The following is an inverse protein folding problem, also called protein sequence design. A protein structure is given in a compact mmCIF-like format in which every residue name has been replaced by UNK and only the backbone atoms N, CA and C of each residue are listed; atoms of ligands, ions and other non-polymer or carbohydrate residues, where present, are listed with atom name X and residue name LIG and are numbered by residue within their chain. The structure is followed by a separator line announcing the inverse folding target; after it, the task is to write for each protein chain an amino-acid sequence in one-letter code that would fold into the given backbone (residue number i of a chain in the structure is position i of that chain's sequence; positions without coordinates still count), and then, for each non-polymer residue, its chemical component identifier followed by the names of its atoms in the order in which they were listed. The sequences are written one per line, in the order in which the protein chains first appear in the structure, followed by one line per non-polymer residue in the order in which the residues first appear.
data_IF_883505420274
#
_entry.id   IF_883505420274
#
_cell.length_a   1.000
_cell.length_b   1.000
_cell.length_c   1.000
_cell.angle_alpha   90.00
_cell.angle_beta   90.00
_cell.angle_gamma   90.00
#
_symmetry.space_group_name_H-M   'P 1'
#
loop_
_entity.id
_entity.type
_entity.pdbx_description
1 polymer ?
#
# COMPACT_ATOMS: atom_id res chain seq x y z
N UNK A 1 -16.67 1.32 -12.17
CA UNK A 1 -15.49 0.83 -12.61
C UNK A 1 -15.42 -0.67 -13.04
N UNK A 2 -14.56 -0.80 -14.50
CA UNK A 2 -14.52 -2.64 -15.26
C UNK A 2 -13.56 -2.89 -14.61
N UNK A 3 -13.28 -4.20 -13.95
CA UNK A 3 -12.27 -4.65 -13.69
C UNK A 3 -12.15 -6.24 -14.60
N UNK A 4 -11.71 -6.33 -15.72
CA UNK A 4 -11.85 -7.04 -16.37
C UNK A 4 -10.18 -7.85 -16.39
N UNK A 5 -9.29 -6.61 -16.22
CA UNK A 5 -8.00 -7.08 -16.59
C UNK A 5 -7.13 -6.77 -15.53
N UNK A 6 -7.22 -7.32 -13.92
CA UNK A 6 -6.23 -6.82 -12.75
C UNK A 6 -4.68 -7.35 -13.32
N UNK A 7 -3.73 -6.18 -13.44
CA UNK A 7 -2.34 -6.67 -13.47
C UNK A 7 -1.42 -6.73 -12.01
N UNK A 8 -1.20 -7.95 -11.83
CA UNK A 8 -0.45 -7.76 -10.36
C UNK A 8 1.23 -7.31 -11.13
N UNK A 9 1.96 -6.62 -10.19
CA UNK A 9 3.05 -6.43 -10.06
C UNK A 9 3.78 -5.92 -8.65
N UNK A 10 4.88 -6.75 -8.33
CA UNK A 10 5.68 -7.11 -7.10
C UNK A 10 6.11 -5.74 -6.82
N UNK A 11 6.20 -5.39 -5.75
CA UNK A 11 6.41 -3.31 -5.17
C UNK A 11 7.62 -3.83 -4.38
N UNK A 12 8.31 -4.52 -4.67
CA UNK A 12 9.85 -4.48 -4.44
C UNK A 12 10.68 -4.59 -6.13
N UNK A 13 9.66 -4.15 -7.16
CA UNK A 13 10.45 -4.12 -8.65
C UNK A 13 10.01 -3.15 -9.37
N UNK A 14 10.23 -1.89 -9.70
CA UNK A 14 10.04 -0.41 -9.96
C UNK A 14 9.47 -0.59 -11.67
N UNK A 15 10.78 -1.38 -12.05
CA UNK A 15 10.80 -1.65 -13.62
C UNK A 15 9.48 -2.48 -13.91
N UNK A 16 9.24 -3.60 -13.56
CA UNK A 16 7.81 -4.36 -13.39
C UNK A 16 6.92 -3.43 -13.32
N UNK A 17 6.77 -2.82 -12.39
CA UNK A 17 5.47 -2.35 -11.95
C UNK A 17 4.95 -0.89 -13.44
N UNK A 18 6.56 0.11 -13.56
CA UNK A 18 6.22 0.72 -14.70
C UNK A 18 5.95 0.43 -15.93
N UNK A 19 6.33 -1.13 -16.25
CA UNK A 19 5.67 -1.94 -17.51
C UNK A 19 3.97 -2.38 -17.63
N UNK A 20 3.63 -2.88 -16.33
CA UNK A 20 2.42 -2.42 -15.92
C UNK A 20 1.32 -1.72 -15.68
N UNK A 21 1.79 -0.70 -15.35
CA UNK A 21 1.14 1.00 -15.31
C UNK A 21 1.00 1.30 -16.62
N UNK A 22 2.17 0.96 -17.68
CA UNK A 22 2.11 1.74 -19.08
C UNK A 22 1.37 0.49 -20.09
N UNK A 23 0.77 -0.60 -19.27
CA UNK A 23 0.15 -1.94 -20.40
C UNK A 23 -1.40 -1.27 -20.41
N UNK A 24 -2.45 -2.05 -21.20
CA UNK A 24 -3.53 -2.23 -21.52
C UNK A 24 -4.51 -2.49 -20.47
N UNK A 25 -3.71 -2.63 -19.35
CA UNK A 25 -4.48 -3.38 -18.13
C UNK A 25 -5.66 -2.74 -17.29
N UNK A 26 -6.99 -2.92 -17.41
CA UNK A 26 -8.06 -2.21 -16.36
C UNK A 26 -7.35 -1.28 -14.80
N UNK A 27 -6.77 -2.29 -14.27
CA UNK A 27 -6.22 -2.50 -13.30
C UNK A 27 -4.27 -2.74 -12.79
N UNK A 28 -4.21 -1.65 -12.03
CA UNK A 28 -2.69 -2.64 -11.74
C UNK A 28 -2.66 -2.84 -9.80
N UNK A 29 -2.23 -3.88 -10.23
CA UNK A 29 -2.09 -4.34 -8.11
C UNK A 29 -0.63 -4.37 -7.81
N UNK A 30 -0.27 -3.22 -7.36
CA UNK A 30 1.17 -3.51 -6.47
C UNK A 30 0.79 -4.22 -5.25
N UNK A 31 1.89 -5.05 -5.31
CA UNK A 31 1.51 -6.62 -4.72
C UNK A 31 2.93 -6.35 -3.69
N UNK A 32 2.54 -6.18 -2.22
CA UNK A 32 3.22 -6.17 -0.82
C UNK A 32 3.66 -7.54 -0.21
N UNK A 33 2.73 -8.44 -1.06
CA UNK A 33 2.37 -9.90 -0.13
C UNK A 33 3.22 -11.19 -0.66
N UNK A 34 2.81 -11.98 -1.10
CA UNK A 34 3.73 -13.37 -1.92
C UNK A 34 4.65 -13.05 -2.61
N UNK A 35 4.25 -11.76 -3.34
CA UNK A 35 5.30 -11.53 -4.38
C UNK A 35 6.78 -10.99 -3.84
N UNK A 36 7.04 -10.74 -2.61
CA UNK A 36 7.98 -9.67 -1.93
C UNK A 36 8.72 -10.73 -0.79
N UNK A 37 9.85 -10.81 -0.69
CA UNK A 37 10.09 -11.55 -0.04
C UNK A 37 10.49 -10.91 1.63
N UNK A 38 10.21 -11.74 2.50
CA UNK A 38 10.34 -10.83 3.99
C UNK A 38 11.68 -10.04 3.84
N UNK A 39 12.46 -10.44 3.79
CA UNK A 39 13.71 -9.07 4.10
C UNK A 39 13.70 -8.13 2.95
N UNK A 40 12.42 -8.16 2.05
CA UNK A 40 12.38 -6.82 0.87
C UNK A 40 11.22 -6.01 1.82
N UNK A 41 10.49 -6.41 2.02
CA UNK A 41 8.80 -6.20 2.63
C UNK A 41 8.86 -4.09 2.91
N UNK A 42 10.19 -3.98 3.26
CA UNK A 42 10.06 -2.43 3.98
C UNK A 42 10.62 -1.68 2.50
N UNK A 43 11.69 -2.17 1.78
CA UNK A 43 11.89 -1.63 0.41
C UNK A 43 11.23 -1.45 -0.42
N UNK A 44 9.93 -2.67 -0.92
CA UNK A 44 8.84 -2.68 -1.54
C UNK A 44 8.19 -1.61 -0.95
N UNK A 45 7.58 -1.60 0.07
CA UNK A 45 6.52 -0.38 0.77
C UNK A 45 7.05 0.64 0.25
N UNK A 46 8.56 1.62 0.22
CA UNK A 46 8.33 2.53 0.16
C UNK A 46 8.31 3.25 -1.29
N UNK A 47 9.07 1.73 -1.73
CA UNK A 47 8.26 2.44 -3.39
C UNK A 47 7.31 2.37 -4.01
N UNK A 48 6.55 1.27 -3.30
CA UNK A 48 4.41 1.31 -3.34
C UNK A 48 4.09 3.00 -3.42
N UNK A 49 4.76 3.01 -2.64
CA UNK A 49 4.47 4.48 -2.02
C UNK A 49 4.49 5.81 -2.77
N UNK A 50 6.02 5.58 -3.27
CA UNK A 50 6.42 6.53 -4.31
C UNK A 50 5.56 6.34 -5.49
N UNK A 51 5.28 4.96 -6.53
CA UNK A 51 4.67 4.87 -7.07
C UNK A 51 3.24 5.39 -7.20
N UNK A 52 2.47 4.89 -6.26
CA UNK A 52 1.12 5.43 -6.08
C UNK A 52 1.22 7.21 -5.84
N UNK A 53 2.01 7.68 -5.37
CA UNK A 53 2.23 9.03 -5.14
C UNK A 53 2.26 9.52 -6.66
N UNK A 54 3.26 9.35 -7.45
CA UNK A 54 3.56 9.60 -9.08
C UNK A 54 2.22 9.08 -9.98
N UNK A 55 1.80 8.41 -9.64
CA UNK A 55 0.66 8.17 -10.54
C UNK A 55 -0.80 8.63 -9.55
N UNK A 56 -0.90 9.29 -8.73
CA UNK A 56 -2.62 9.34 -7.94
C UNK A 56 -3.66 9.91 -9.06
N UNK A 57 -3.38 10.64 -10.42
CA UNK A 57 -4.34 11.27 -11.17
C UNK A 57 -4.63 10.33 -12.12
N UNK A 58 -3.61 9.60 -12.66
CA UNK A 58 -3.39 8.99 -13.96
C UNK A 58 -4.32 7.69 -13.91
N UNK A 59 -4.01 6.85 -13.11
CA UNK A 59 -4.74 4.94 -13.35
C UNK A 59 -5.12 4.56 -12.05
N UNK A 60 -6.24 4.11 -11.76
CA UNK A 60 -6.53 2.81 -10.67
C UNK A 60 -5.56 1.59 -10.85
N UNK A 61 -4.73 2.60 -9.44
CA UNK A 61 -3.42 1.51 -8.97
C UNK A 61 -4.51 0.85 -7.31
N UNK A 62 -4.40 -0.25 -7.26
CA UNK A 62 -4.96 -1.00 -5.95
C UNK A 62 -3.24 -1.86 -5.58
N UNK A 63 -3.61 -1.86 -3.94
CA UNK A 63 -2.10 -2.01 -3.29
C UNK A 63 -2.62 -3.38 -2.59
N UNK A 64 -2.31 -4.68 -2.69
CA UNK A 64 -2.56 -5.93 -2.09
C UNK A 64 -1.50 -5.86 -0.71
N UNK A 65 -1.97 -5.41 0.36
CA UNK A 65 -1.46 -5.77 1.75
C UNK A 65 -0.65 -6.81 2.12
N UNK A 66 0.12 -6.87 3.28
CA UNK A 66 0.04 -8.46 3.69
C UNK A 66 -1.05 -9.00 4.83
N UNK A 67 -1.39 -9.99 4.99
CA UNK A 67 -2.72 -10.33 5.98
C UNK A 67 -2.22 -9.96 7.27
N UNK A 68 -4.26 -9.67 7.88
CA UNK A 68 -3.63 -9.19 9.35
C UNK A 68 -2.69 -9.77 10.02
N UNK A 69 -2.91 -11.21 9.93
CA UNK A 69 -1.86 -11.78 11.23
C UNK A 69 -0.33 -12.03 11.19
N UNK A 70 0.26 -11.42 10.24
CA UNK A 70 1.20 -11.20 9.76
C UNK A 70 2.06 -9.19 10.31
N UNK A 71 3.34 -9.64 10.88
CA UNK A 71 3.97 -8.46 11.08
C UNK A 71 4.04 -7.15 10.27
N UNK A 72 3.83 -7.43 9.21
CA UNK A 72 3.64 -6.71 8.53
C UNK A 72 2.29 -5.16 7.52
N UNK A 73 0.99 -6.27 8.10
CA UNK A 73 0.16 -5.67 8.05
C UNK A 73 0.26 -4.16 8.18
N UNK A 74 0.11 -3.70 9.84
CA UNK A 74 0.04 -2.33 10.31
C UNK A 74 1.25 -1.64 9.34
N UNK A 75 2.18 -1.99 9.24
CA UNK A 75 3.01 -1.24 8.65
C UNK A 75 2.90 -0.68 7.03
N UNK A 76 2.10 -1.73 6.33
CA UNK A 76 1.56 -1.55 4.89
C UNK A 76 0.72 -0.89 4.80
N UNK A 77 -0.59 -0.83 5.96
CA UNK A 77 -1.49 0.11 6.20
C UNK A 77 -1.16 1.41 6.25
N UNK A 78 -0.20 2.01 7.53
CA UNK A 78 0.72 3.44 8.10
C UNK A 78 1.11 3.92 7.08
N UNK A 79 1.82 3.38 5.41
CA UNK A 79 2.43 3.97 4.50
C UNK A 79 1.43 4.00 3.55
N UNK A 80 1.00 2.42 2.84
CA UNK A 80 -0.02 3.07 1.92
C UNK A 80 -1.33 3.91 2.16
N UNK A 81 -1.78 3.96 3.04
CA UNK A 81 -3.57 4.57 3.21
C UNK A 81 -2.92 5.94 2.82
N UNK A 82 -2.14 6.89 3.34
CA UNK A 82 -2.18 8.22 3.11
C UNK A 82 -1.30 8.20 1.51
N UNK A 83 -0.98 7.26 0.83
CA UNK A 83 -0.07 7.71 0.10
C UNK A 83 -1.55 7.75 -0.89
N UNK A 84 -2.61 7.19 -0.70
CA UNK A 84 -3.44 7.37 -1.41
C UNK A 84 -3.88 6.45 -3.04
N UNK A 85 -3.87 5.58 -2.71
CA UNK A 85 -4.08 4.42 -3.74
C UNK A 85 -6.03 4.38 -4.28
N UNK A 86 -6.09 3.71 -5.10
CA UNK A 86 -7.83 4.29 -5.55
C UNK A 86 -8.32 2.81 -4.71
N UNK A 87 -7.71 2.33 -4.64
CA UNK A 87 -7.95 0.54 -3.73
C UNK A 87 -6.82 0.03 -2.97
N UNK A 88 -7.28 -0.81 -1.57
CA UNK A 88 -6.87 -1.68 -0.80
C UNK A 88 -6.86 -2.82 -1.02
N UNK A 89 -6.47 -3.54 -1.65
CA UNK A 89 -6.79 -5.60 -1.47
C UNK A 89 -5.94 -6.15 0.16
N UNK A 90 -7.09 -6.53 0.65
CA UNK A 90 -6.88 -7.42 1.66
C UNK A 90 -6.98 -8.77 1.72
N UNK A 91 -6.09 -9.85 1.39
CA UNK A 91 -5.70 -11.60 1.26
C UNK A 91 -5.81 -11.63 2.56
N UNK A 92 -6.66 -13.05 2.25
CA UNK A 92 -6.78 -13.91 3.16
C UNK A 92 -7.83 -13.37 4.43
N UNK A 93 -8.92 -12.64 3.63
CA UNK A 93 -10.02 -12.21 4.58
C UNK A 93 -10.79 -13.08 5.15
N UNK A 94 -11.22 -13.59 6.26
CA UNK A 94 -12.11 -14.62 6.71
C UNK A 94 -13.36 -14.08 7.20
N UNK A 95 -13.66 -12.86 7.12
CA UNK A 95 -14.88 -12.36 7.03
C UNK A 95 -15.02 -11.38 7.03
N UNK A 96 -16.89 -10.62 8.20
CA UNK A 96 -16.85 -9.27 7.78
C UNK A 96 -15.57 -8.12 8.51
N UNK A 97 -15.83 -9.24 9.62
CA UNK A 97 -14.85 -8.72 11.03
C UNK A 97 -13.73 -8.37 10.69
N UNK A 98 -12.84 -8.80 9.78
CA UNK A 98 -11.72 -8.80 9.16
C UNK A 98 -11.47 -6.91 8.40
N UNK A 99 -12.68 -6.96 7.74
CA UNK A 99 -13.37 -5.56 6.64
C UNK A 99 -13.44 -4.49 7.68
N UNK A 100 -14.53 -4.98 8.56
CA UNK A 100 -14.51 -3.57 9.61
C UNK A 100 -13.53 -3.45 10.23
N UNK A 101 -12.48 -4.02 10.87
CA UNK A 101 -11.21 -3.72 11.40
C UNK A 101 -10.51 -2.84 10.61
N UNK A 102 -10.25 -3.40 9.28
CA UNK A 102 -9.36 -2.85 8.17
C UNK A 102 -10.11 -0.77 7.80
N UNK A 103 -11.63 -0.74 7.71
CA UNK A 103 -12.16 0.08 7.59
C UNK A 103 -11.90 1.02 8.33
N UNK A 104 -11.92 1.12 9.95
CA UNK A 104 -11.89 1.84 11.34
C UNK A 104 -9.85 1.96 10.75
N UNK A 105 -9.29 1.45 10.87
CA UNK A 105 -7.79 1.70 10.19
C UNK A 105 -7.65 2.48 9.18
N UNK A 106 -8.18 2.01 8.10
CA UNK A 106 -8.25 3.14 7.03
C UNK A 106 -8.61 4.88 7.68
N UNK A 107 -9.68 4.40 8.07
CA UNK A 107 -10.16 5.87 8.73
C UNK A 107 -9.01 6.74 9.94
N UNK A 108 -8.79 6.05 10.34
CA UNK A 108 -7.48 6.65 11.44
C UNK A 108 -6.28 6.75 10.25
N UNK A 109 -5.79 6.40 9.81
CA UNK A 109 -4.93 6.49 8.91
C UNK A 109 -4.62 7.54 7.82
N UNK A 110 -6.63 7.89 7.09
CA UNK A 110 -6.40 9.05 6.39
C UNK A 110 -6.74 10.41 7.09
N UNK A 111 -7.21 10.25 8.68
CA UNK A 111 -7.14 11.21 9.34
C UNK A 111 -5.77 12.22 9.67
N UNK A 112 -5.11 11.16 10.05
CA UNK A 112 -3.83 11.36 10.85
C UNK A 112 -2.86 12.61 9.93
N UNK A 113 -2.98 14.02 10.12
CA UNK A 113 -2.03 14.38 9.83
C UNK A 113 -0.27 13.65 9.94
N UNK A 114 0.47 13.84 9.00
CA UNK A 114 1.47 13.07 8.94
C UNK A 114 2.55 13.25 9.97
N UNK A 115 2.36 12.49 11.47
CA UNK A 115 2.42 12.35 12.56
C UNK A 115 4.25 12.49 12.42
N UNK A 116 4.61 13.86 12.40
CA UNK A 116 6.10 14.34 12.92
C UNK A 116 6.78 13.37 13.66
N UNK A 117 7.19 12.43 14.03
CA UNK A 117 7.63 11.08 15.13
C UNK A 117 8.94 12.06 15.27
N UNK A 118 9.06 12.90 16.48
CA UNK A 118 10.00 13.46 17.34
C UNK A 118 11.26 14.22 16.80
N UNK A 119 11.09 15.31 16.62
CA UNK A 119 11.85 16.51 16.90
C UNK A 119 12.42 16.06 18.74
N UNK A 120 13.67 15.75 18.82
CA UNK A 120 14.39 15.20 20.00
C UNK A 120 14.71 17.18 20.50
N UNK A 121 13.74 17.47 21.52
CA UNK A 121 14.43 18.26 22.60
C UNK A 121 15.84 18.62 22.50
N UNK A 122 16.20 18.98 22.08
CA UNK A 122 17.83 19.65 22.43
C UNK A 122 17.27 20.93 23.54
N UNK A 123 17.50 20.65 24.60
CA UNK A 123 17.64 22.08 25.73
C UNK A 123 18.87 22.50 25.52
N UNK A 124 18.91 24.10 25.86
CA UNK A 124 20.04 24.84 25.69
C UNK A 124 20.62 24.65 27.05
N UNK A 125 21.93 24.60 27.54
CA UNK A 125 23.02 25.24 28.57
C UNK A 125 24.18 26.01 27.65
#
# INVERSE_FOLDING_TARGET
MKLRTPLFAPGDSPRKAEKAIASAADCVILDLEDSVAASGKDAARAQTVEIVRAQAAARALVVRVNPRDTPWYLHDLAAVVPAGPAALMLPKCAGIDDLRVLDHQMACWRRAPACRRGRSASSPS
#
